data_IF_845516356025
#
_entry.id   IF_845516356025
#
_cell.length_a   1.000
_cell.length_b   1.000
_cell.length_c   1.000
_cell.angle_alpha   90.00
_cell.angle_beta   90.00
_cell.angle_gamma   90.00
#
_symmetry.space_group_name_H-M   'P 1'
#
loop_
_entity.id
_entity.type
_entity.pdbx_description
1 polymer ?
#
# COMPACT_ATOMS: atom_id res chain seq x y z
N UNK A 1 13.72 2.38 -13.72
CA UNK A 1 12.44 3.15 -14.44
C UNK A 1 12.13 4.52 -14.15
N UNK A 2 12.27 4.88 -12.52
CA UNK A 2 11.58 6.27 -12.13
C UNK A 2 12.56 7.30 -12.67
N UNK A 3 14.24 6.73 -12.94
CA UNK A 3 15.14 7.85 -13.10
C UNK A 3 15.26 7.95 -14.49
N UNK A 4 14.77 6.88 -15.47
CA UNK A 4 14.91 7.21 -17.03
C UNK A 4 13.11 8.03 -16.94
N UNK A 5 12.69 7.72 -16.12
CA UNK A 5 11.08 8.94 -16.80
C UNK A 5 11.68 10.48 -16.59
N UNK A 6 12.45 10.05 -15.01
CA UNK A 6 12.40 11.80 -14.76
C UNK A 6 13.87 12.24 -15.68
N UNK A 7 14.70 11.97 -16.02
CA UNK A 7 15.58 12.14 -17.01
C UNK A 7 15.27 12.50 -18.81
N UNK A 8 14.15 11.75 -19.17
CA UNK A 8 13.97 11.70 -20.38
C UNK A 8 12.63 13.11 -20.44
N UNK A 9 11.96 12.95 -19.44
CA UNK A 9 10.49 13.76 -19.47
C UNK A 9 10.29 14.69 -18.62
N UNK A 10 10.06 14.35 -17.52
CA UNK A 10 9.27 14.73 -15.90
C UNK A 10 10.48 15.90 -15.91
N UNK A 11 11.76 15.85 -15.86
CA UNK A 11 12.61 17.42 -16.04
C UNK A 11 12.25 18.21 -16.55
N UNK A 12 11.88 18.56 -17.46
CA UNK A 12 11.44 19.64 -18.14
C UNK A 12 9.95 19.66 -17.86
N UNK A 13 9.23 19.02 -17.97
CA UNK A 13 7.39 18.65 -18.04
C UNK A 13 6.72 18.65 -16.77
N UNK A 14 7.37 18.32 -15.36
CA UNK A 14 7.31 18.14 -14.02
C UNK A 14 6.53 16.98 -14.30
N UNK A 15 5.64 16.62 -13.10
CA UNK A 15 4.85 15.37 -13.27
C UNK A 15 4.84 14.72 -11.63
N UNK A 16 4.26 13.40 -11.66
CA UNK A 16 3.92 12.66 -10.26
C UNK A 16 4.65 11.49 -10.60
N UNK A 17 5.23 11.02 -9.13
CA UNK A 17 5.52 9.09 -9.01
C UNK A 17 4.95 8.96 -7.65
N UNK A 18 4.32 7.77 -8.36
CA UNK A 18 4.15 7.12 -6.83
C UNK A 18 4.93 5.15 -7.04
N UNK A 19 5.53 5.13 -5.85
CA UNK A 19 6.08 4.18 -6.06
C UNK A 19 5.17 3.61 -4.79
N UNK A 20 5.09 1.97 -5.25
CA UNK A 20 4.29 0.60 -4.10
C UNK A 20 5.21 0.09 -3.71
N UNK A 21 5.09 0.44 -2.02
CA UNK A 21 5.48 -0.35 -1.28
C UNK A 21 4.65 -1.55 -0.84
N UNK A 22 5.32 -2.04 0.81
CA UNK A 22 3.97 -2.73 1.47
C UNK A 22 4.38 -2.64 3.49
N UNK A 23 3.40 -3.18 3.67
CA UNK A 23 3.60 -2.69 5.43
C UNK A 23 4.80 -3.51 5.89
N UNK A 24 5.86 -2.66 5.73
CA UNK A 24 7.49 -3.00 6.44
C UNK A 24 7.84 -2.76 7.92
N UNK A 25 6.84 -2.06 8.29
CA UNK A 25 7.13 -1.62 9.52
C UNK A 25 7.11 -3.09 10.43
N UNK A 26 8.15 -3.15 11.54
CA UNK A 26 8.40 -4.20 12.49
C UNK A 26 8.88 -5.01 11.87
N UNK A 27 9.06 -4.90 10.50
CA UNK A 27 10.16 -5.93 10.02
C UNK A 27 8.89 -7.03 9.07
N UNK A 28 9.59 -7.74 8.22
CA UNK A 28 8.84 -9.14 7.90
C UNK A 28 9.67 -9.90 7.59
N UNK A 29 9.32 -10.94 8.58
CA UNK A 29 9.85 -12.16 9.46
C UNK A 29 9.53 -12.92 7.80
N UNK A 30 10.29 -13.83 7.61
CA UNK A 30 10.32 -14.91 6.30
C UNK A 30 10.74 -14.12 4.59
N UNK A 31 10.78 -13.17 5.01
CA UNK A 31 10.60 -11.72 3.48
C UNK A 31 11.58 -10.91 3.99
N UNK A 32 12.92 -11.20 4.90
CA UNK A 32 13.65 -10.19 4.96
C UNK A 32 14.50 -9.09 3.98
N UNK A 33 14.20 -10.19 2.46
CA UNK A 33 14.42 -9.28 1.41
C UNK A 33 13.73 -8.49 0.79
N UNK A 34 12.35 -8.66 0.95
CA UNK A 34 10.93 -7.83 0.32
C UNK A 34 10.87 -6.66 1.52
N UNK A 35 11.06 -6.93 2.83
CA UNK A 35 11.57 -5.82 3.78
C UNK A 35 12.48 -4.96 3.21
N UNK A 36 13.95 -5.05 3.08
CA UNK A 36 14.90 -4.24 2.94
C UNK A 36 14.96 -3.23 1.59
N UNK A 37 13.75 -4.53 0.29
CA UNK A 37 14.22 -3.37 -0.74
C UNK A 37 13.30 -2.63 -0.20
N UNK A 38 11.73 -2.68 0.55
CA UNK A 38 10.59 -1.11 0.42
C UNK A 38 10.91 -0.19 1.69
N UNK A 39 12.38 -0.45 2.30
CA UNK A 39 12.76 -0.20 3.32
C UNK A 39 13.80 1.05 2.32
N UNK A 40 14.66 0.18 1.33
CA UNK A 40 15.35 1.44 0.22
C UNK A 40 14.64 2.05 -0.60
N UNK A 41 13.34 1.98 -0.95
CA UNK A 41 12.23 2.36 -2.04
C UNK A 41 11.54 3.69 -1.12
N UNK A 42 11.19 3.61 0.30
CA UNK A 42 11.02 4.02 1.37
C UNK A 42 12.11 5.67 1.32
N UNK A 43 13.33 5.18 1.47
CA UNK A 43 14.37 6.36 1.43
C UNK A 43 14.61 6.76 -0.13
N UNK A 44 14.78 6.26 -1.10
CA UNK A 44 14.49 6.83 -2.46
C UNK A 44 13.82 7.17 -2.40
N UNK A 45 12.31 7.28 -2.10
CA UNK A 45 11.17 8.53 -2.32
C UNK A 45 10.87 10.01 -1.50
N UNK A 46 12.11 9.44 -0.68
CA UNK A 46 12.10 10.48 -0.25
C UNK A 46 13.58 11.68 -0.29
N UNK A 47 14.71 10.91 -1.18
CA UNK A 47 15.37 11.53 -1.51
C UNK A 47 15.25 12.05 -3.05
N UNK A 48 14.39 10.92 -3.88
CA UNK A 48 13.52 11.80 -5.08
C UNK A 48 13.23 12.80 -4.96
N UNK A 49 12.22 12.96 -3.79
CA UNK A 49 11.02 14.25 -4.00
C UNK A 49 12.34 15.46 -3.43
N UNK A 50 13.03 15.54 -3.06
CA UNK A 50 14.40 16.52 -2.55
C UNK A 50 14.81 16.99 -4.21
N UNK A 51 15.57 15.76 -4.90
CA UNK A 51 16.87 16.29 -5.89
C UNK A 51 15.44 16.40 -6.86
N UNK A 52 14.45 15.87 -7.14
CA UNK A 52 13.41 15.80 -8.67
C UNK A 52 12.72 16.82 -9.01
N UNK A 53 12.61 17.86 -7.60
CA UNK A 53 11.94 18.81 -7.57
C UNK A 53 11.62 20.11 -8.81
N UNK A 54 10.85 20.24 -9.82
CA UNK A 54 9.10 20.10 -8.95
C UNK A 54 8.51 18.77 -9.32
N UNK A 55 9.44 17.65 -9.35
CA UNK A 55 8.65 16.69 -9.94
C UNK A 55 8.14 16.12 -8.14
N UNK A 56 6.89 15.69 -8.09
CA UNK A 56 6.33 14.98 -6.68
C UNK A 56 7.34 13.60 -7.03
N UNK A 57 7.43 13.17 -5.83
CA UNK A 57 7.41 11.62 -5.27
C UNK A 57 6.89 11.05 -4.16
N UNK A 58 6.15 10.34 -4.62
CA UNK A 58 5.21 9.84 -2.72
C UNK A 58 5.50 8.31 -3.63
N UNK A 59 5.26 7.82 -2.35
CA UNK A 59 4.69 6.33 -1.99
C UNK A 59 3.65 5.87 -1.14
N UNK A 60 3.06 4.65 -1.47
CA UNK A 60 1.88 3.89 -0.70
C UNK A 60 2.30 2.99 -0.44
N UNK A 61 1.65 2.39 0.67
CA UNK A 61 2.47 1.15 1.93
C UNK A 61 0.85 0.30 1.81
N UNK A 62 0.33 -0.10 0.68
CA UNK A 62 -0.96 -1.09 1.61
C UNK A 62 -0.21 -2.19 2.71
N UNK A 63 -1.31 -2.10 3.55
CA UNK A 63 -1.11 -3.80 4.37
C UNK A 63 -1.45 -4.53 3.54
N UNK A 64 -2.46 -5.64 4.18
CA UNK A 64 -3.09 -6.62 3.55
C UNK A 64 -4.59 -6.48 2.77
N UNK A 65 -4.13 -6.66 0.97
CA UNK A 65 -5.30 -6.12 0.68
C UNK A 65 -5.98 -7.53 -0.57
N UNK A 66 -7.01 -7.21 -0.40
CA UNK A 66 -8.13 -8.51 -1.05
C UNK A 66 -7.80 -8.39 -2.41
N UNK A 67 -6.92 -9.24 -3.21
CA UNK A 67 -6.66 -8.80 -4.72
C UNK A 67 -6.54 -10.31 -4.85
N UNK A 68 -6.85 -10.46 -6.17
CA UNK A 68 -6.79 -11.92 -7.20
C UNK A 68 -5.37 -12.56 -7.11
N UNK A 69 -4.28 -11.73 -6.64
CA UNK A 69 -2.59 -12.08 -6.45
C UNK A 69 -2.98 -13.30 -5.38
N UNK A 70 -4.24 -12.96 -4.42
CA UNK A 70 -4.16 -13.85 -2.99
C UNK A 70 -4.91 -15.85 -3.55
N UNK A 71 -5.33 -15.35 -4.69
CA UNK A 71 -5.89 -17.04 -5.18
C UNK A 71 -4.20 -17.88 -5.83
N UNK A 72 -3.87 -16.85 -6.70
CA UNK A 72 -1.89 -17.78 -6.56
C UNK A 72 -1.36 -18.31 -5.20
N UNK A 73 -1.49 -18.26 -4.05
CA UNK A 73 -1.21 -19.00 -2.98
C UNK A 73 -1.81 -20.42 -2.87
N UNK A 74 -0.79 -21.10 -1.95
CA UNK A 74 -1.17 -22.63 -2.52
C UNK A 74 -2.72 -22.56 -1.35
N UNK A 75 -2.97 -23.44 -1.53
CA UNK A 75 -4.57 -24.09 -0.28
C UNK A 75 -4.21 -24.13 0.97
N UNK A 76 -2.70 -24.64 1.35
CA UNK A 76 -2.51 -25.06 2.49
C UNK A 76 -2.44 -23.74 3.36
N UNK A 77 -2.60 -22.19 2.62
CA UNK A 77 -2.40 -20.66 3.08
C UNK A 77 -3.83 -20.43 3.08
N UNK A 78 -4.44 -21.17 2.73
CA UNK A 78 -6.16 -20.61 2.82
C UNK A 78 -6.52 -20.15 3.94
N UNK A 79 -6.63 -20.83 5.17
CA UNK A 79 -6.98 -20.61 6.65
C UNK A 79 -6.37 -19.29 7.58
N UNK A 80 -5.01 -19.38 7.05
CA UNK A 80 -4.61 -18.23 7.08
C UNK A 80 -5.22 -16.72 6.70
N UNK A 81 -4.84 -16.48 5.63
CA UNK A 81 -5.51 -16.02 4.53
C UNK A 81 -6.86 -15.41 5.17
N UNK A 82 -8.06 -16.45 5.35
CA UNK A 82 -9.05 -15.77 5.73
C UNK A 82 -9.01 -15.55 7.00
N UNK A 83 -8.08 -16.15 8.04
CA UNK A 83 -8.22 -15.35 9.13
C UNK A 83 -7.40 -13.69 9.25
N UNK A 84 -7.14 -13.52 8.40
CA UNK A 84 -5.82 -11.98 8.34
C UNK A 84 -6.83 -10.76 8.40
N UNK A 85 -8.14 -10.74 8.26
CA UNK A 85 -9.08 -9.82 8.86
C UNK A 85 -9.24 -9.39 10.42
N UNK A 86 -8.92 -10.66 11.07
CA UNK A 86 -8.92 -10.71 12.56
C UNK A 86 -7.69 -9.80 13.59
N UNK A 87 -6.58 -9.85 12.71
CA UNK A 87 -5.17 -9.04 12.53
C UNK A 87 -5.31 -7.38 12.22
N UNK A 88 -6.36 -6.85 12.13
CA UNK A 88 -6.20 -5.83 11.29
C UNK A 88 -7.96 -4.74 12.23
N UNK A 89 -7.22 -3.98 12.58
CA UNK A 89 -7.84 -2.96 13.46
C UNK A 89 -9.43 -2.74 12.36
N UNK A 90 -9.62 -2.40 11.40
CA UNK A 90 -10.69 -2.13 10.90
C UNK A 90 -11.58 -3.65 10.07
N UNK A 91 -11.22 -4.75 11.11
CA UNK A 91 -11.43 -5.71 10.96
C UNK A 91 -12.23 -6.11 9.51
N UNK A 92 -10.92 -5.95 8.71
CA UNK A 92 -11.27 -6.46 7.41
C UNK A 92 -9.74 -6.63 6.31
N UNK A 93 -9.67 -7.14 5.53
CA UNK A 93 -8.93 -6.53 4.49
C UNK A 93 -9.10 -5.25 3.51
N UNK A 94 -8.57 -4.47 3.04
CA UNK A 94 -8.26 -3.73 2.16
C UNK A 94 -9.07 -4.04 1.08
N UNK A 95 -9.06 -3.07 0.10
CA UNK A 95 -9.93 -2.95 -1.57
C UNK A 95 -8.22 -2.46 -2.46
N UNK A 96 -8.70 -3.61 -3.20
CA UNK A 96 -7.66 -2.59 -4.53
C UNK A 96 -8.14 -1.14 -5.03
N UNK A 97 -9.35 -0.96 -5.03
CA UNK A 97 -9.99 0.25 -5.08
C UNK A 97 -9.24 1.71 -4.03
N UNK A 98 -9.53 0.85 -2.62
CA UNK A 98 -8.72 1.94 -2.05
C UNK A 98 -7.44 2.00 -1.68
N UNK A 99 -6.53 1.29 -2.56
CA UNK A 99 -5.31 1.25 -2.43
C UNK A 99 -5.26 2.48 -3.85
N UNK A 100 -5.84 1.97 -5.23
CA UNK A 100 -6.12 2.75 -6.13
C UNK A 100 -6.38 4.22 -6.18
N UNK A 101 -7.63 4.88 -5.17
CA UNK A 101 -8.19 6.20 -4.38
C UNK A 101 -6.77 6.72 -4.25
N UNK A 102 -5.73 6.49 -3.12
CA UNK A 102 -4.97 6.55 -2.88
C UNK A 102 -3.42 7.30 -3.82
N UNK A 103 -3.82 6.52 -4.75
CA UNK A 103 -2.78 6.10 -5.81
C UNK A 103 -3.17 7.90 -6.70
N UNK A 104 -4.75 7.66 -7.22
CA UNK A 104 -4.91 8.74 -8.09
C UNK A 104 -4.91 9.78 -7.19
N UNK A 105 -4.94 10.28 -6.20
CA UNK A 105 -5.20 11.41 -5.00
C UNK A 105 -3.71 11.52 -5.14
N UNK A 106 -2.49 10.75 -5.44
CA UNK A 106 -1.38 11.48 -4.95
C UNK A 106 -0.63 11.60 -6.73
N UNK A 107 -0.74 11.14 -7.43
CA UNK A 107 -0.92 11.57 -8.95
C UNK A 107 -1.68 12.71 -9.55
N UNK A 108 -2.74 13.35 -8.38
CA UNK A 108 -3.58 14.17 -8.70
C UNK A 108 -2.78 15.34 -8.79
N UNK A 109 -4.10 16.67 -8.83
CA UNK A 109 -3.64 18.40 -8.50
C UNK A 109 -3.74 18.38 -7.40
N UNK A 110 -4.70 18.02 -6.72
CA UNK A 110 -4.94 17.63 -5.27
C UNK A 110 -3.90 17.76 -4.34
N UNK A 111 -3.07 16.39 -4.68
CA UNK A 111 -1.72 16.32 -3.92
C UNK A 111 -0.84 17.68 -4.28
N UNK A 112 -0.66 18.56 -4.88
CA UNK A 112 0.14 19.51 -5.65
C UNK A 112 1.22 19.75 -4.71
N UNK A 113 1.04 19.60 -3.05
CA UNK A 113 2.27 20.16 -2.56
C UNK A 113 2.48 19.09 -1.65
N UNK A 114 2.47 18.03 -1.81
CA UNK A 114 2.44 16.61 -1.45
C UNK A 114 3.80 15.67 -2.21
N UNK A 115 5.31 15.82 -1.12
CA UNK A 115 6.29 15.09 -2.29
C UNK A 115 6.91 14.31 -0.81
N UNK A 116 7.52 13.35 -1.14
CA UNK A 116 7.83 12.81 -0.12
C UNK A 116 7.47 12.05 0.66
N UNK A 117 5.93 11.75 0.83
CA UNK A 117 5.34 11.09 1.67
C UNK A 117 5.28 9.75 1.27
N UNK A 118 4.83 9.19 2.60
CA UNK A 118 4.75 8.13 2.12
C UNK A 118 3.02 7.59 2.92
N UNK A 119 1.93 7.14 1.71
CA UNK A 119 0.88 6.90 2.66
C UNK A 119 0.55 5.67 2.86
N UNK A 120 -0.01 5.35 4.13
CA UNK A 120 -0.31 4.07 4.32
C UNK A 120 -1.83 3.08 4.48
N UNK A 121 -1.74 2.28 3.59
CA UNK A 121 -3.20 2.05 3.49
C UNK A 121 -3.51 0.65 4.07
N UNK A 122 -3.62 0.47 5.29
CA UNK A 122 -3.22 -0.60 6.25
C UNK A 122 -4.54 -1.14 7.21
N UNK A 123 -5.28 -0.41 7.23
CA UNK A 123 -6.83 -0.56 8.33
C UNK A 123 -5.72 -0.42 9.65
N UNK A 124 -4.80 0.18 9.91
CA UNK A 124 -4.09 0.91 10.81
C UNK A 124 -3.47 -0.72 11.75
N UNK A 125 -3.24 -2.16 10.80
CA UNK A 125 -2.50 -3.04 11.07
C UNK A 125 -1.21 -2.99 11.93
N UNK A 126 -0.44 -2.01 11.30
CA UNK A 126 1.00 -1.98 11.84
C UNK A 126 0.86 -1.43 13.12
N UNK A 127 -0.04 -0.46 13.66
CA UNK A 127 -0.33 0.03 14.96
C UNK A 127 -0.90 -0.70 16.29
N UNK A 128 -1.33 -1.88 16.09
CA UNK A 128 -1.94 -3.05 16.29
C UNK A 128 -1.06 -4.01 17.73
N UNK A 129 -1.11 -3.46 18.94
CA UNK A 129 -0.15 -3.94 19.81
C UNK A 129 -0.44 -5.65 20.30
N UNK A 130 0.34 -6.51 20.17
CA UNK A 130 -0.28 -7.61 20.41
C UNK A 130 -0.76 -8.19 21.88
N UNK A 131 0.34 -7.52 22.89
CA UNK A 131 -0.18 -7.50 24.37
C UNK A 131 -1.43 -6.80 24.22
N UNK A 132 -1.53 -5.51 24.05
CA UNK A 132 -3.01 -4.60 24.47
C UNK A 132 -3.97 -4.96 24.06
N UNK A 133 -5.06 -5.16 24.84
CA UNK A 133 -6.62 -5.63 24.73
C UNK A 133 -7.10 -4.17 23.46
N UNK A 134 -7.28 -4.79 22.65
CA UNK A 134 -8.03 -3.91 21.04
C UNK A 134 -9.85 -4.47 21.83
N UNK A 135 -10.17 -2.76 21.64
CA UNK A 135 -11.69 -3.27 21.30
C UNK A 135 -12.33 -3.50 20.61
N UNK A 136 -13.30 -4.10 20.48
CA UNK A 136 -13.86 -5.10 19.66
C UNK A 136 -14.26 -4.22 18.23
N UNK A 137 -14.23 -4.37 17.10
CA UNK A 137 -14.61 -3.82 15.91
C UNK A 137 -15.46 -4.58 15.08
N UNK A 138 -16.33 -3.13 14.40
CA UNK A 138 -17.46 -3.36 13.66
C UNK A 138 -16.35 -3.68 12.04
N UNK A 139 -16.77 -4.53 11.07
CA UNK A 139 -16.13 -4.51 10.28
C UNK A 139 -16.60 -2.66 9.40
N UNK A 140 -15.59 -1.86 8.93
CA UNK A 140 -15.99 -0.81 8.10
C UNK A 140 -16.29 -0.91 6.59
N UNK A 141 -17.04 -0.14 6.47
CA UNK A 141 -17.48 -0.71 4.76
C UNK A 141 -16.52 -0.16 3.93
N UNK A 142 -16.13 -0.94 2.93
CA UNK A 142 -15.13 -0.65 2.11
C UNK A 142 -15.66 0.23 0.96
N UNK A 143 -14.39 0.98 0.56
CA UNK A 143 -14.70 1.81 -0.66
C UNK A 143 -14.47 0.81 -2.09
N UNK A 144 -15.64 1.14 -2.97
CA UNK A 144 -15.90 0.31 -3.72
C UNK A 144 -16.44 1.39 -4.93
N UNK A 145 -15.65 1.94 -5.42
CA UNK A 145 -15.25 3.07 -6.51
C UNK A 145 -14.97 2.24 -7.71
N UNK A 146 -14.28 1.37 -7.35
CA UNK A 146 -13.22 0.56 -8.84
C UNK A 146 -14.58 -0.55 -9.53
N UNK A 147 -14.34 -0.12 -10.48
CA UNK A 147 -15.90 -0.92 -11.50
C UNK A 147 -15.51 -2.47 -12.06
N UNK A 148 -13.99 -2.94 -11.51
CA UNK A 148 -13.01 -3.85 -11.73
C UNK A 148 -12.86 -4.58 -10.73
N UNK A 149 -13.04 -4.18 -9.61
CA UNK A 149 -12.58 -4.96 -8.46
C UNK A 149 -13.17 -6.09 -8.36
N UNK A 150 -12.88 -7.24 -7.58
CA UNK A 150 -13.22 -8.53 -7.88
C UNK A 150 -13.18 -8.56 -6.28
N UNK A 151 -14.20 -9.07 -5.49
CA UNK A 151 -13.13 -10.27 -4.48
C UNK A 151 -12.81 -11.13 -4.50
N UNK A 152 -11.13 -12.04 -4.33
CA UNK A 152 -10.69 -12.86 -4.51
C UNK A 152 -11.71 -14.30 -4.07
N UNK A 153 -11.33 -14.96 -4.70
CA UNK A 153 -12.09 -16.34 -4.80
C UNK A 153 -11.76 -17.12 -2.98
N UNK A 154 -10.23 -17.14 -2.53
CA UNK A 154 -9.85 -17.20 -1.44
C UNK A 154 -10.75 -16.83 -0.28
N UNK A 155 -11.25 -15.82 -0.09
CA UNK A 155 -12.83 -15.41 0.66
C UNK A 155 -13.58 -15.24 0.25
N UNK A 156 -14.03 -16.16 -0.61
CA UNK A 156 -15.79 -16.40 -0.99
C UNK A 156 -15.84 -17.54 -0.02
N UNK A 157 -17.14 -18.29 0.49
CA UNK A 157 -17.71 -19.12 1.44
C UNK A 157 -17.67 -20.78 0.49
#
# INVERSE_FOLDING_TARGET
MARECHAQSMREHGGAIVNMLADMWHGMPGMGHSGAARAGMLNFTETAACEWAPVRVNAVAPGWIASSGMDTYPEAMKPLIQGLPRHVPASRLGTEAEVSAAIVFLLSEAASFVSGACLRIDGAAPNARRHWPMPGGRPSPAYDGFHRSRPPRVLED
#
